data_IF_381031559734
#
_entry.id   IF_381031559734
#
_cell.length_a   1.000
_cell.length_b   1.000
_cell.length_c   1.000
_cell.angle_alpha   90.00
_cell.angle_beta   90.00
_cell.angle_gamma   90.00
#
_symmetry.space_group_name_H-M   'P 1'
#
loop_
_entity.id
_entity.type
_entity.pdbx_description
1 polymer ?
#
# COMPACT_ATOMS: atom_id res chain seq x y z
N UNK A 1 19.77 -67.27 -10.46
CA UNK A 1 20.22 -68.30 -10.56
C UNK A 1 19.81 -69.14 -8.83
N UNK A 2 18.52 -68.21 -8.78
CA UNK A 2 18.39 -69.47 -7.75
C UNK A 2 16.41 -69.36 -7.01
N UNK A 3 15.99 -68.77 -8.25
CA UNK A 3 14.40 -69.17 -8.59
C UNK A 3 13.63 -69.29 -9.82
N UNK A 4 14.64 -70.16 -10.75
CA UNK A 4 14.60 -70.21 -11.94
C UNK A 4 13.99 -69.81 -13.12
N UNK A 5 13.53 -68.41 -13.10
CA UNK A 5 13.49 -67.33 -13.87
C UNK A 5 14.25 -66.78 -15.07
N UNK A 6 14.35 -66.93 -16.39
CA UNK A 6 14.87 -66.50 -17.18
C UNK A 6 15.16 -64.64 -17.24
N UNK A 7 16.52 -64.38 -17.46
CA UNK A 7 16.64 -63.15 -17.85
C UNK A 7 15.61 -62.15 -18.34
N UNK A 8 15.21 -62.88 -19.29
CA UNK A 8 14.03 -62.21 -20.01
C UNK A 8 12.97 -61.70 -19.00
N UNK A 9 12.12 -62.77 -18.08
CA UNK A 9 11.15 -62.69 -17.33
C UNK A 9 11.43 -62.12 -16.26
N UNK A 10 12.27 -62.00 -15.67
CA UNK A 10 13.14 -61.19 -14.91
C UNK A 10 13.35 -60.18 -15.05
N UNK A 11 13.54 -59.52 -16.16
CA UNK A 11 13.59 -57.77 -17.06
C UNK A 11 12.36 -57.23 -16.70
N UNK A 12 11.05 -58.59 -17.36
CA UNK A 12 9.44 -58.19 -17.05
C UNK A 12 8.96 -57.74 -16.16
N UNK A 13 9.48 -58.90 -15.04
CA UNK A 13 8.88 -58.44 -13.52
C UNK A 13 9.24 -57.22 -12.88
N UNK A 14 10.69 -57.09 -13.12
CA UNK A 14 11.41 -55.46 -12.73
C UNK A 14 10.62 -54.32 -13.24
N UNK A 15 10.36 -54.88 -14.44
CA UNK A 15 9.73 -53.13 -15.11
C UNK A 15 8.29 -53.27 -14.35
N UNK A 16 7.13 -54.12 -14.41
CA UNK A 16 6.47 -54.35 -13.80
C UNK A 16 5.96 -53.59 -12.17
N UNK A 17 7.36 -54.28 -11.10
CA UNK A 17 7.21 -53.76 -10.01
C UNK A 17 7.28 -52.28 -10.27
N UNK A 18 8.29 -51.68 -11.09
CA UNK A 18 8.60 -50.23 -11.00
C UNK A 18 7.21 -49.41 -11.29
N UNK A 19 6.62 -49.94 -11.93
CA UNK A 19 5.45 -48.84 -12.75
C UNK A 19 4.20 -49.23 -11.27
N UNK A 20 4.07 -49.96 -10.49
CA UNK A 20 3.39 -50.54 -10.04
C UNK A 20 3.63 -49.78 -8.32
N UNK A 21 4.66 -49.35 -8.55
CA UNK A 21 5.12 -48.51 -7.18
C UNK A 21 5.45 -47.05 -7.37
N UNK A 22 5.77 -46.90 -8.53
CA UNK A 22 6.30 -45.10 -8.60
C UNK A 22 4.62 -44.70 -9.02
N UNK A 23 4.08 -43.94 -7.94
CA UNK A 23 2.63 -43.56 -8.29
C UNK A 23 3.06 -41.92 -9.68
N UNK A 24 2.79 -42.42 -10.43
CA UNK A 24 3.03 -41.01 -11.76
C UNK A 24 1.99 -40.30 -11.69
N UNK A 25 0.72 -40.09 -11.18
CA UNK A 25 -0.22 -39.44 -11.31
C UNK A 25 0.20 -38.39 -9.79
N UNK A 26 1.03 -38.48 -9.07
CA UNK A 26 1.22 -38.01 -7.74
C UNK A 26 1.69 -36.25 -8.26
N UNK A 27 2.57 -36.23 -8.82
CA UNK A 27 3.34 -35.18 -9.40
C UNK A 27 2.07 -34.05 -10.14
N UNK A 28 1.25 -34.75 -10.55
CA UNK A 28 0.54 -33.80 -11.78
C UNK A 28 -0.58 -33.15 -10.11
N UNK A 29 -1.06 -34.67 -9.55
CA UNK A 29 -2.41 -34.63 -8.43
C UNK A 29 -1.85 -33.26 -7.65
N UNK A 30 -0.08 -33.08 -7.07
CA UNK A 30 0.10 -31.37 -6.49
C UNK A 30 0.16 -30.57 -7.08
N UNK A 31 0.44 -30.65 -8.75
CA UNK A 31 0.83 -29.43 -9.25
C UNK A 31 -0.61 -28.75 -9.21
N UNK A 32 -2.04 -29.55 -9.84
CA UNK A 32 -3.46 -28.95 -10.14
C UNK A 32 -4.03 -28.80 -8.47
N UNK A 33 -3.48 -29.49 -7.05
CA UNK A 33 -3.47 -28.28 -5.67
C UNK A 33 -3.21 -27.48 -5.52
N UNK A 34 -1.65 -27.41 -5.98
CA UNK A 34 -1.29 -25.81 -5.82
C UNK A 34 -1.63 -24.88 -6.79
N UNK A 35 -2.25 -25.16 -7.89
CA UNK A 35 -2.84 -24.32 -9.37
C UNK A 35 -4.32 -23.74 -9.05
N UNK A 36 -4.63 -24.81 -8.46
CA UNK A 36 -6.14 -24.32 -7.53
C UNK A 36 -5.90 -22.99 -6.47
N UNK A 37 -5.12 -23.45 -5.78
CA UNK A 37 -4.93 -22.86 -4.41
C UNK A 37 -4.48 -21.51 -4.90
N UNK A 38 -3.35 -21.50 -5.69
CA UNK A 38 -2.80 -19.97 -6.73
C UNK A 38 -3.79 -19.32 -7.46
N UNK A 39 -5.37 -19.57 -7.75
CA UNK A 39 -6.51 -19.21 -8.31
C UNK A 39 -7.12 -18.88 -7.30
N UNK A 40 -7.44 -19.05 -6.38
CA UNK A 40 -7.66 -18.60 -5.32
C UNK A 40 -7.10 -17.78 -4.04
N UNK A 41 -6.14 -17.49 -4.59
CA UNK A 41 -5.18 -16.40 -3.80
C UNK A 41 -5.10 -15.26 -5.03
N UNK A 42 -5.25 -15.07 -6.27
CA UNK A 42 -5.66 -14.58 -7.45
C UNK A 42 -7.06 -13.62 -7.38
N UNK A 43 -7.99 -14.16 -7.12
CA UNK A 43 -9.34 -14.11 -7.20
C UNK A 43 -9.24 -12.83 -5.88
N UNK A 44 -8.25 -12.91 -4.65
CA UNK A 44 -8.07 -11.83 -3.35
C UNK A 44 -7.27 -10.79 -3.89
N UNK A 45 -6.82 -10.60 -5.15
CA UNK A 45 -5.78 -9.63 -5.47
C UNK A 45 -4.40 -10.19 -5.11
N UNK A 46 -3.95 -11.12 -4.71
CA UNK A 46 -3.09 -12.00 -4.47
C UNK A 46 -2.18 -12.58 -5.22
N UNK A 47 -0.80 -12.14 -6.68
CA UNK A 47 -0.47 -12.95 -7.64
C UNK A 47 0.42 -13.80 -7.24
N UNK A 48 0.06 -14.77 -7.49
CA UNK A 48 1.71 -15.70 -7.06
C UNK A 48 2.04 -16.01 -8.48
N UNK A 49 3.54 -15.44 -8.98
CA UNK A 49 4.49 -16.31 -9.73
C UNK A 49 4.80 -18.02 -9.89
N UNK A 50 5.10 -17.97 -8.80
CA UNK A 50 5.84 -19.35 -8.77
C UNK A 50 4.31 -20.39 -7.63
N UNK A 51 4.22 -21.39 -8.34
CA UNK A 51 3.32 -22.45 -7.48
C UNK A 51 4.17 -22.97 -6.04
N UNK A 52 5.04 -23.00 -6.25
CA UNK A 52 5.65 -23.45 -4.72
C UNK A 52 5.71 -22.27 -3.43
N UNK A 53 5.53 -21.24 -3.73
CA UNK A 53 5.44 -20.04 -3.45
C UNK A 53 4.27 -19.89 -2.03
N UNK A 54 2.82 -20.56 -2.86
CA UNK A 54 2.02 -21.06 -2.05
C UNK A 54 2.27 -22.06 -1.02
N UNK A 55 2.85 -22.94 -1.06
CA UNK A 55 3.51 -23.65 0.01
C UNK A 55 4.45 -22.75 1.55
N UNK A 56 5.92 -22.16 0.59
CA UNK A 56 6.38 -21.68 1.20
C UNK A 56 5.34 -20.36 2.47
N UNK A 57 4.81 -19.58 2.07
CA UNK A 57 4.13 -18.24 2.48
C UNK A 57 3.36 -19.96 3.82
N UNK A 58 2.82 -20.66 3.76
CA UNK A 58 1.96 -21.44 4.75
C UNK A 58 2.98 -22.33 5.95
N UNK A 59 4.50 -22.56 5.26
CA UNK A 59 5.29 -22.75 6.22
C UNK A 59 6.42 -21.34 6.84
N UNK A 60 6.22 -20.32 6.84
CA UNK A 60 6.81 -19.04 6.98
C UNK A 60 6.50 -18.81 8.44
N UNK A 61 7.98 -19.32 8.81
CA UNK A 61 8.21 -18.76 10.63
C UNK A 61 8.42 -17.22 10.90
N UNK A 62 9.15 -17.03 10.57
CA UNK A 62 9.37 -15.38 10.17
C UNK A 62 8.98 -14.38 9.05
N UNK A 63 8.47 -13.13 9.04
CA UNK A 63 8.50 -12.34 8.32
C UNK A 63 9.13 -11.06 8.20
N UNK A 64 10.21 -10.66 6.98
CA UNK A 64 11.04 -9.57 7.23
C UNK A 64 9.84 -8.72 6.37
N UNK A 65 9.74 -7.28 6.74
CA UNK A 65 9.26 -6.70 6.15
C UNK A 65 9.36 -5.45 5.88
N UNK A 66 9.77 -4.97 4.51
CA UNK A 66 10.18 -3.45 4.44
C UNK A 66 8.98 -2.26 5.09
N UNK A 67 9.66 -0.99 5.94
CA UNK A 67 8.65 -0.23 6.23
C UNK A 67 8.03 0.18 5.32
N UNK A 68 8.74 0.91 3.95
CA UNK A 68 8.39 2.16 3.04
C UNK A 68 7.38 1.66 1.72
N UNK A 69 5.88 1.89 1.48
CA UNK A 69 5.58 1.50 0.48
C UNK A 69 5.16 -0.31 0.54
N UNK A 70 5.28 -0.49 1.98
CA UNK A 70 5.31 -1.71 2.66
C UNK A 70 4.05 -1.66 3.67
N UNK A 71 4.55 -1.71 4.72
CA UNK A 71 4.14 -1.05 6.35
C UNK A 71 3.24 0.43 6.03
N UNK A 72 3.82 1.27 5.25
CA UNK A 72 3.64 2.74 5.16
C UNK A 72 3.37 2.92 3.62
N UNK A 73 2.27 3.88 3.16
CA UNK A 73 1.61 4.38 2.52
C UNK A 73 2.63 5.08 1.31
N UNK A 74 3.65 5.36 1.81
CA UNK A 74 5.12 5.78 0.94
C UNK A 74 4.31 7.15 0.80
N UNK A 75 3.89 8.24 1.34
CA UNK A 75 3.29 9.19 1.68
C UNK A 75 3.16 10.17 2.51
N UNK A 76 3.86 11.39 2.65
CA UNK A 76 3.95 12.66 3.66
C UNK A 76 2.51 12.47 3.80
N UNK A 77 1.69 12.51 5.18
CA UNK A 77 0.27 12.58 5.67
C UNK A 77 0.29 13.18 7.14
N UNK A 78 -0.10 14.14 7.41
CA UNK A 78 -0.39 15.34 8.34
C UNK A 78 -1.00 14.40 9.84
N UNK A 79 -0.17 14.06 10.83
CA UNK A 79 -0.43 13.05 11.71
C UNK A 79 -1.23 13.56 12.68
N UNK A 80 -0.48 14.80 13.50
CA UNK A 80 -0.84 15.29 14.56
C UNK A 80 -0.65 17.02 14.74
N UNK A 81 -1.61 17.57 15.27
CA UNK A 81 -1.30 19.18 15.43
C UNK A 81 -1.79 19.56 16.89
N UNK A 82 -1.08 20.74 16.94
CA UNK A 82 -0.84 21.50 18.16
C UNK A 82 -1.57 22.81 18.28
N UNK A 83 -2.48 23.23 19.00
CA UNK A 83 -3.39 24.07 19.41
C UNK A 83 -3.82 24.51 20.58
N UNK A 84 -4.00 25.78 21.06
CA UNK A 84 -5.01 25.62 22.51
C UNK A 84 -4.31 24.49 23.58
N UNK A 85 -3.23 24.67 23.54
CA UNK A 85 -2.20 23.74 24.19
C UNK A 85 -2.61 22.01 24.56
N UNK A 86 -3.37 21.57 23.52
CA UNK A 86 -3.80 20.22 23.11
C UNK A 86 -2.87 19.62 22.36
N UNK A 87 -2.54 18.54 22.07
CA UNK A 87 -2.31 17.45 20.76
C UNK A 87 -4.16 16.88 20.43
N UNK A 88 -4.33 17.50 18.97
CA UNK A 88 -5.03 16.93 18.27
C UNK A 88 -4.07 15.71 17.53
N UNK A 89 -5.00 14.57 17.09
CA UNK A 89 -4.87 13.42 16.28
C UNK A 89 -5.56 13.82 14.62
N UNK A 90 -4.98 13.75 13.71
CA UNK A 90 -5.66 13.43 12.35
C UNK A 90 -5.40 12.20 11.71
N UNK A 91 -6.85 11.82 10.89
CA UNK A 91 -6.54 11.07 10.33
C UNK A 91 -5.43 10.26 9.26
N UNK A 92 -4.93 9.38 9.65
CA UNK A 92 -3.59 9.12 8.67
C UNK A 92 -4.32 8.05 7.27
N UNK A 93 -5.34 7.08 7.47
CA UNK A 93 -5.72 6.45 6.77
C UNK A 93 -5.73 6.38 5.45
N UNK A 94 -5.90 5.76 4.35
CA UNK A 94 -6.39 6.03 3.05
C UNK A 94 -7.75 6.03 2.54
N UNK A 95 -8.80 5.42 3.10
CA UNK A 95 -9.87 5.49 2.91
C UNK A 95 -10.90 6.57 4.08
N UNK A 96 -10.29 7.10 4.73
CA UNK A 96 -10.82 8.44 5.81
C UNK A 96 -11.48 7.20 6.93
N UNK A 97 -11.07 6.34 7.33
CA UNK A 97 -12.10 5.57 8.07
C UNK A 97 -11.27 6.41 9.72
N UNK A 98 -10.39 6.95 9.76
CA UNK A 98 -9.81 6.88 11.10
C UNK A 98 -10.72 8.27 12.02
N UNK A 99 -10.05 8.19 13.11
CA UNK A 99 -10.54 9.18 14.01
C UNK A 99 -10.54 10.55 13.30
N UNK A 100 -11.78 11.40 13.50
CA UNK A 100 -11.35 12.63 13.08
C UNK A 100 -11.54 13.55 14.67
N UNK A 101 -10.81 14.60 14.37
CA UNK A 101 -10.61 16.04 15.81
C UNK A 101 -11.95 16.91 15.38
N UNK A 102 -11.73 17.78 16.60
CA UNK A 102 -13.01 18.93 16.80
C UNK A 102 -12.13 20.42 15.78
N UNK A 103 -12.79 20.74 14.53
CA UNK A 103 -13.26 21.86 13.88
C UNK A 103 -13.84 22.73 13.81
N UNK A 104 -14.49 22.69 15.40
CA UNK A 104 -15.43 24.11 15.48
C UNK A 104 -14.34 25.33 16.22
N UNK A 105 -13.23 24.99 17.00
CA UNK A 105 -12.76 26.24 17.38
C UNK A 105 -11.96 27.37 16.32
N UNK A 106 -11.73 28.36 16.45
CA UNK A 106 -11.60 29.31 15.83
C UNK A 106 -10.02 29.36 15.74
N UNK A 107 -9.05 29.28 16.53
CA UNK A 107 -7.17 28.68 16.48
C UNK A 107 -7.71 27.55 15.66
N UNK A 108 -8.50 26.57 15.36
CA UNK A 108 -8.13 25.41 14.40
C UNK A 108 -8.52 26.56 12.95
N UNK A 109 -9.45 27.27 12.88
CA UNK A 109 -9.64 27.77 11.80
C UNK A 109 -8.21 29.20 10.97
N UNK A 110 -7.81 29.18 11.91
CA UNK A 110 -6.78 30.16 12.06
C UNK A 110 -5.47 29.49 11.30
N UNK A 111 -5.37 28.20 12.22
CA UNK A 111 -3.86 27.40 11.55
C UNK A 111 -4.43 26.61 10.37
N UNK A 112 -5.37 26.23 10.31
CA UNK A 112 -5.46 25.59 8.78
C UNK A 112 -5.68 26.66 7.59
N UNK A 113 -6.14 27.80 7.83
CA UNK A 113 -6.02 28.83 6.81
C UNK A 113 -4.42 29.21 6.39
N UNK A 114 -3.84 29.08 7.81
CA UNK A 114 -2.47 29.56 7.26
C UNK A 114 -1.68 28.59 6.57
N UNK A 115 -1.72 27.19 7.04
CA UNK A 115 -1.42 25.58 6.20
C UNK A 115 -2.02 26.13 5.19
N UNK A 116 -3.19 26.21 4.43
CA UNK A 116 -3.57 26.41 2.91
C UNK A 116 -3.05 27.45 2.41
N UNK A 117 -2.98 29.01 2.76
CA UNK A 117 -2.42 29.84 2.04
C UNK A 117 -0.72 30.05 2.19
N UNK A 118 -0.44 29.51 3.18
CA UNK A 118 1.31 29.50 2.88
C UNK A 118 1.34 28.23 2.21
N UNK A 119 1.36 27.82 1.02
CA UNK A 119 1.47 26.98 0.88
C UNK A 119 1.46 26.76 -0.98
N UNK A 120 2.39 26.08 -1.67
CA UNK A 120 3.03 26.34 -3.10
C UNK A 120 2.58 25.40 -3.80
N UNK A 121 2.01 24.37 -3.20
CA UNK A 121 1.62 23.25 -3.83
C UNK A 121 -0.04 22.67 -4.28
N UNK A 122 0.38 22.48 -5.82
CA UNK A 122 -1.08 22.41 -6.73
C UNK A 122 -1.95 21.28 -6.98
N UNK A 123 -3.10 20.88 -6.96
CA UNK A 123 -3.39 19.89 -7.17
C UNK A 123 -3.19 19.86 -8.75
N UNK A 124 -2.83 18.49 -9.87
CA UNK A 124 -2.96 18.36 -11.13
C UNK A 124 -4.43 18.45 -11.30
N UNK A 125 -4.61 19.16 -12.84
CA UNK A 125 -5.89 18.98 -13.23
C UNK A 125 -6.32 17.81 -13.95
N UNK A 126 -8.39 17.33 -13.79
CA UNK A 126 -8.71 16.70 -14.28
C UNK A 126 -8.80 15.07 -13.05
N UNK A 127 -8.39 15.78 -12.38
CA UNK A 127 -8.89 14.36 -10.65
C UNK A 127 -9.90 14.58 -10.17
N UNK A 128 -11.08 14.95 -10.11
CA UNK A 128 -12.17 15.52 -9.65
C UNK A 128 -12.61 14.16 -8.86
N UNK A 129 -12.64 13.07 -9.74
CA UNK A 129 -13.07 11.61 -9.48
C UNK A 129 -12.16 10.69 -8.33
N UNK A 130 -11.02 11.17 -8.20
CA UNK A 130 -9.96 10.48 -7.20
C UNK A 130 -10.55 11.15 -5.60
N UNK A 131 -9.95 10.31 -4.86
CA UNK A 131 -10.22 10.48 -2.78
C UNK A 131 -9.03 11.32 -3.61
N UNK A 132 -9.10 12.32 -2.40
CA UNK A 132 -7.73 13.66 -1.91
C UNK A 132 -6.93 12.68 -1.42
N UNK A 133 -6.46 11.75 -0.53
CA UNK A 133 -5.36 11.44 -0.38
C UNK A 133 -4.41 11.17 -2.41
N UNK A 134 -5.11 10.16 -2.70
CA UNK A 134 -4.68 9.51 -4.23
C UNK A 134 -4.63 10.84 -4.83
N UNK A 135 -4.98 11.62 -5.24
CA UNK A 135 -4.75 12.90 -5.78
C UNK A 135 -3.23 13.44 -6.20
N UNK A 136 -3.24 13.39 -7.50
CA UNK A 136 -1.03 14.08 -7.25
C UNK A 136 -1.68 15.45 -7.62
N UNK A 137 -0.49 15.60 -6.27
CA UNK A 137 -0.20 16.92 -6.13
C UNK A 137 1.53 17.28 -6.77
N UNK A 138 1.96 18.49 -7.48
CA UNK A 138 3.01 19.08 -7.48
C UNK A 138 3.52 20.15 -6.39
N UNK A 139 4.13 20.07 -5.80
CA UNK A 139 4.88 20.27 -4.84
C UNK A 139 6.19 19.48 -4.16
N UNK A 140 6.55 19.61 -2.91
CA UNK A 140 7.63 18.71 -1.98
C UNK A 140 6.33 17.99 -1.20
N UNK A 141 6.80 17.64 -0.46
CA UNK A 141 5.90 16.14 0.25
C UNK A 141 5.54 16.78 1.12
N UNK A 142 5.76 17.80 1.71
CA UNK A 142 5.65 18.52 3.27
C UNK A 142 4.19 19.41 2.48
N UNK A 143 4.66 20.21 1.97
CA UNK A 143 3.54 21.14 1.38
C UNK A 143 2.38 20.03 0.36
N UNK A 144 2.66 19.37 0.06
CA UNK A 144 1.48 18.20 -0.63
C UNK A 144 1.09 17.39 0.60
N UNK A 145 1.23 17.30 1.65
CA UNK A 145 0.51 16.50 2.55
C UNK A 145 -0.38 17.88 3.26
N UNK A 146 -0.03 18.85 3.72
CA UNK A 146 -0.99 20.30 3.93
C UNK A 146 -1.86 20.36 3.65
N UNK A 147 -1.79 20.60 1.78
CA UNK A 147 -2.59 20.53 0.92
C UNK A 147 -3.45 19.43 1.03
N UNK A 148 -3.40 18.22 0.89
CA UNK A 148 -3.90 17.49 1.01
C UNK A 148 -5.02 17.27 2.42
N UNK A 149 -4.13 17.76 3.65
CA UNK A 149 -5.86 17.96 4.71
C UNK A 149 -6.26 19.21 5.18
N UNK A 150 -5.85 20.10 4.26
CA UNK A 150 -6.45 21.31 4.15
C UNK A 150 -7.68 20.87 3.02
N UNK A 151 -7.47 20.75 2.48
CA UNK A 151 -8.15 20.01 0.97
C UNK A 151 -9.91 19.17 2.04
N UNK A 152 -9.47 18.44 2.72
CA UNK A 152 -9.73 17.35 3.39
C UNK A 152 -10.95 18.16 4.24
N UNK A 153 -10.28 19.04 5.10
CA UNK A 153 -10.86 19.78 6.31
C UNK A 153 -11.92 21.13 6.03
N UNK A 154 -11.58 21.69 5.40
CA UNK A 154 -12.12 22.82 4.57
C UNK A 154 -12.64 22.83 3.70
N UNK A 155 -12.53 22.05 2.67
CA UNK A 155 -12.84 21.68 1.04
C UNK A 155 -12.20 22.47 0.21
N UNK A 156 -12.54 22.98 -0.80
CA UNK A 156 -11.98 23.23 -2.45
C UNK A 156 -10.53 24.62 -1.80
N UNK A 157 -9.23 23.95 -1.46
CA UNK A 157 -8.28 25.03 -1.38
C UNK A 157 -8.36 25.77 -2.05
N UNK A 158 -8.33 25.56 -3.57
CA UNK A 158 -8.31 26.01 -4.99
C UNK A 158 -8.94 27.45 -4.42
N UNK A 159 -10.18 27.15 -4.68
CA UNK A 159 -11.08 28.11 -4.23
C UNK A 159 -11.25 29.32 -3.49
N UNK A 160 -10.81 28.50 -1.93
CA UNK A 160 -10.06 29.46 -1.21
C UNK A 160 -8.90 30.50 -0.93
N UNK A 161 -7.94 29.55 -1.61
CA UNK A 161 -7.01 31.04 -1.87
C UNK A 161 -7.68 32.00 -3.16
N UNK A 162 -8.10 31.69 -3.56
CA UNK A 162 -8.66 32.90 -5.16
C UNK A 162 -9.71 34.32 -3.86
N UNK A 163 -9.99 33.57 -3.06
CA UNK A 163 -10.17 34.76 -1.99
C UNK A 163 -9.20 35.72 -1.21
N UNK A 164 -8.47 34.87 -0.92
CA UNK A 164 -7.16 35.64 -0.25
C UNK A 164 -5.77 35.82 -1.40
N UNK A 165 -5.99 37.00 -2.34
CA UNK A 165 -5.07 37.50 -3.08
C UNK A 165 -3.75 37.25 -2.69
N UNK A 166 -2.36 36.82 -2.86
CA UNK A 166 -1.57 36.56 -2.89
C UNK A 166 -0.85 37.94 -3.56
N UNK A 167 -0.51 38.88 -2.38
CA UNK A 167 0.48 40.59 -2.99
C UNK A 167 2.05 39.90 -3.13
N UNK A 168 2.58 39.02 -1.90
CA UNK A 168 4.01 39.19 -1.99
C UNK A 168 4.05 37.80 -1.38
N UNK A 169 5.13 37.13 -1.52
CA UNK A 169 5.58 36.25 -0.90
C UNK A 169 7.24 35.93 -1.00
N UNK A 170 7.31 35.13 0.37
CA UNK A 170 9.34 34.99 0.52
C UNK A 170 9.25 33.25 0.35
N UNK A 171 9.87 32.85 -1.09
CA UNK A 171 10.27 31.83 -1.07
C UNK A 171 10.86 30.56 0.53
N UNK A 172 10.16 29.56 0.85
CA UNK A 172 11.60 28.59 2.00
C UNK A 172 13.02 28.79 0.93
N UNK A 173 14.06 29.42 2.18
CA UNK A 173 15.57 28.96 2.09
C UNK A 173 15.96 28.51 2.98
N UNK A 174 17.02 27.56 2.84
CA UNK A 174 18.06 26.88 4.48
C UNK A 174 18.46 28.25 5.21
N UNK A 175 18.37 29.64 4.56
CA UNK A 175 19.01 30.72 5.35
C UNK A 175 18.41 30.70 6.18
N UNK A 176 17.39 31.65 5.82
CA UNK A 176 15.95 32.12 6.68
C UNK A 176 15.09 31.01 7.47
N UNK A 177 14.89 29.39 6.60
CA UNK A 177 14.17 28.38 7.60
C UNK A 177 12.96 28.76 7.67
N UNK A 178 12.19 29.62 7.08
CA UNK A 178 11.11 29.90 7.20
C UNK A 178 10.34 30.35 5.54
N UNK A 179 8.83 30.17 5.34
CA UNK A 179 8.23 30.49 3.79
C UNK A 179 7.22 31.99 4.84
#
# INVERSE_FOLDING_TARGET
>A
MFIGYAFLEAMIFFMAIVVAYVPEGLLATVTVCLSLTAKCLARKNCVVKNLEAVETLGSTSVICSDKTGTQTQNRMTVAHLWFDNVIHAADTTEDQSGQSFDQSPETWRSLARVAGLCNRAVFKPNQGSLPIPRRIVVGDASETALLKFTELAIGNMMEYRERFKKVVEVPFNSTNKFQ
#
